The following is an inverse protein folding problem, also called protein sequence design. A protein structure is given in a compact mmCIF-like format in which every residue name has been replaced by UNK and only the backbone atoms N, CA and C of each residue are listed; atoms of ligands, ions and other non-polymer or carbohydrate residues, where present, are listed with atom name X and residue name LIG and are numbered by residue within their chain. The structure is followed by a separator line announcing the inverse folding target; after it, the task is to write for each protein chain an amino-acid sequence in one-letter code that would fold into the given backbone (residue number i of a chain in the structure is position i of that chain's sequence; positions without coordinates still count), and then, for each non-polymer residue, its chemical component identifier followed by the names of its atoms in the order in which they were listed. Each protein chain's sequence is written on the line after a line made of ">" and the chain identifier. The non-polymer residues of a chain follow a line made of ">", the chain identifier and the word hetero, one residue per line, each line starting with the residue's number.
data_IF_796637875361
#
_entry.id   IF_796637875361
#
_cell.length_a   1.000
_cell.length_b   1.000
_cell.length_c   1.000
_cell.angle_alpha   90.00
_cell.angle_beta   90.00
_cell.angle_gamma   90.00
#
_symmetry.space_group_name_H-M   'P 1'
#
loop_
_entity.id
_entity.type
_entity.pdbx_description
1 polymer ?
#
# COMPACT_ATOMS: atom_id res chain seq x y z
N UNK A 1 36.29 -2.04 -53.74
CA UNK A 1 35.84 -1.92 -52.55
C UNK A 1 34.62 -1.66 -52.24
N UNK A 2 34.02 -2.51 -51.53
CA UNK A 2 32.32 -2.73 -50.95
C UNK A 2 32.54 -2.42 -49.50
N UNK A 3 31.94 -1.21 -49.04
CA UNK A 3 31.65 -0.78 -47.73
C UNK A 3 30.31 -1.46 -47.34
N UNK A 4 30.40 -2.57 -46.43
CA UNK A 4 29.47 -2.92 -45.59
C UNK A 4 28.96 -1.80 -44.08
N UNK A 5 27.66 -1.34 -44.45
CA UNK A 5 28.02 -0.53 -43.27
C UNK A 5 26.72 -1.47 -42.65
N UNK A 6 27.31 -1.87 -41.23
CA UNK A 6 25.97 -2.36 -40.17
C UNK A 6 25.27 -1.36 -39.55
N UNK A 7 24.16 -1.77 -39.66
CA UNK A 7 23.20 -0.32 -39.09
C UNK A 7 23.19 -1.54 -37.50
N UNK A 8 23.52 -1.20 -36.14
CA UNK A 8 23.81 -1.29 -35.54
C UNK A 8 22.57 -1.39 -34.35
N UNK A 9 21.10 -1.97 -34.65
CA UNK A 9 19.91 -2.52 -34.27
C UNK A 9 19.85 -1.86 -32.82
N UNK A 10 19.27 -0.55 -32.38
CA UNK A 10 18.42 -0.63 -31.03
C UNK A 10 17.29 -1.54 -30.58
N UNK A 11 17.40 -2.44 -29.82
CA UNK A 11 16.12 -2.65 -29.48
C UNK A 11 15.95 -1.71 -28.52
N UNK A 12 14.26 -1.50 -28.18
CA UNK A 12 13.85 -1.07 -27.20
C UNK A 12 13.99 -1.95 -25.90
N UNK A 13 14.87 -1.90 -24.55
CA UNK A 13 14.73 -2.16 -23.91
C UNK A 13 13.20 -2.61 -23.32
N UNK A 14 12.12 -2.92 -23.10
CA UNK A 14 11.19 -2.91 -22.76
C UNK A 14 11.36 -2.84 -20.97
N UNK A 15 12.13 -2.16 -20.44
CA UNK A 15 11.97 -2.37 -18.94
C UNK A 15 10.68 -3.14 -18.34
N UNK A 16 10.60 -4.63 -18.30
CA UNK A 16 9.31 -4.97 -17.55
C UNK A 16 9.66 -4.28 -15.87
N UNK A 17 9.97 -3.62 -15.62
CA UNK A 17 9.50 -2.64 -13.76
C UNK A 17 8.88 -4.13 -13.39
N UNK A 18 9.45 -4.48 -12.16
CA UNK A 18 9.06 -5.70 -11.63
C UNK A 18 7.28 -5.41 -11.34
N UNK A 19 6.75 -6.38 -12.01
CA UNK A 19 5.41 -6.50 -12.21
C UNK A 19 4.64 -5.39 -10.55
N UNK A 20 4.81 -6.01 -9.32
CA UNK A 20 5.37 -5.59 -7.97
C UNK A 20 5.16 -3.96 -8.07
N UNK A 21 6.06 -3.54 -8.47
CA UNK A 21 6.16 -2.03 -8.50
C UNK A 21 4.97 -1.23 -9.66
N UNK A 22 4.42 -2.13 -10.51
CA UNK A 22 3.12 -0.91 -10.68
C UNK A 22 1.72 -1.86 -9.97
N UNK A 23 1.93 -2.14 -9.49
CA UNK A 23 0.70 -3.25 -8.75
C UNK A 23 0.92 -2.21 -7.18
N UNK A 24 2.54 -1.45 -6.89
CA UNK A 24 2.40 -0.95 -5.96
C UNK A 24 1.02 -0.53 -5.06
N UNK A 25 1.26 -0.53 -4.03
CA UNK A 25 0.04 -0.12 -3.33
C UNK A 25 -1.55 -0.37 -3.85
N UNK A 26 -1.50 -1.18 -4.35
CA UNK A 26 -2.98 -2.06 -4.97
C UNK A 26 -3.49 -3.16 -4.06
N UNK A 27 -4.65 -3.03 -3.80
CA UNK A 27 -5.59 -4.55 -3.22
C UNK A 27 -5.63 -5.08 -4.93
N UNK A 28 -5.36 -6.55 -5.16
CA UNK A 28 -5.74 -7.20 -5.74
C UNK A 28 -6.66 -8.29 -5.36
N UNK A 29 -7.50 -8.68 -6.31
CA UNK A 29 -8.33 -9.82 -6.53
C UNK A 29 -7.90 -10.91 -7.29
N UNK A 30 -7.44 -12.01 -6.93
CA UNK A 30 -7.16 -13.70 -7.33
C UNK A 30 -8.34 -13.66 -8.01
N UNK A 31 -8.51 -13.76 -8.94
CA UNK A 31 -9.75 -14.15 -9.83
C UNK A 31 -10.32 -15.63 -10.81
N UNK A 32 -8.53 -16.31 -10.47
CA UNK A 32 -8.99 -17.67 -11.39
C UNK A 32 -8.54 -18.76 -10.10
N UNK A 33 -9.27 -18.02 -8.94
CA UNK A 33 -9.34 -19.05 -7.73
C UNK A 33 -10.81 -18.79 -6.36
N UNK A 34 -10.57 -18.69 -5.79
CA UNK A 34 -11.75 -18.38 -4.46
C UNK A 34 -12.11 -17.34 -4.33
N UNK A 35 -11.52 -15.85 -5.09
CA UNK A 35 -11.03 -14.72 -4.71
C UNK A 35 -10.74 -13.95 -3.69
N UNK A 36 -9.56 -14.73 -3.69
CA UNK A 36 -8.78 -14.47 -2.28
C UNK A 36 -7.95 -12.82 -2.64
N UNK A 37 -7.93 -11.59 -1.33
CA UNK A 37 -7.66 -10.67 -1.51
C UNK A 37 -6.22 -10.30 -1.32
N UNK A 38 -5.25 -10.10 -2.13
CA UNK A 38 -3.91 -9.44 -1.57
C UNK A 38 -3.73 -8.24 -1.64
N UNK A 39 -2.95 -7.48 -1.21
CA UNK A 39 -1.92 -6.07 -0.92
C UNK A 39 -0.76 -5.98 -1.06
N UNK A 40 -0.53 -5.07 -2.14
CA UNK A 40 1.01 -5.00 -2.41
C UNK A 40 1.51 -3.72 -1.87
N UNK A 41 2.39 -3.78 -0.94
CA UNK A 41 2.92 -3.07 0.02
C UNK A 41 4.00 -2.65 -0.78
N UNK A 42 3.36 -0.70 -0.82
CA UNK A 42 4.90 0.17 -1.47
C UNK A 42 6.02 0.19 -1.15
N UNK A 43 6.45 -0.33 0.48
CA UNK A 43 7.28 -0.12 0.95
C UNK A 43 8.11 -1.12 0.72
N UNK A 44 7.88 -2.65 0.35
CA UNK A 44 8.92 -3.72 0.49
C UNK A 44 8.48 -4.96 -0.91
N UNK A 45 7.47 -3.99 -1.54
CA UNK A 45 6.81 -4.57 -3.01
C UNK A 45 6.56 -6.25 -2.72
N UNK A 46 6.15 -6.32 -1.59
CA UNK A 46 5.32 -7.66 -1.32
C UNK A 46 4.38 -7.69 -1.51
N UNK A 47 3.61 -9.13 -1.37
CA UNK A 47 1.90 -8.84 -1.79
C UNK A 47 1.99 -9.88 -0.13
N UNK A 48 0.68 -9.15 0.39
CA UNK A 48 0.22 -9.41 2.00
C UNK A 48 -0.83 -9.59 1.62
N UNK A 49 -1.30 -11.06 2.40
CA UNK A 49 -2.42 -11.60 2.18
C UNK A 49 -3.83 -11.20 3.03
N UNK A 50 -4.84 -10.62 2.63
CA UNK A 50 -6.64 -9.86 3.23
C UNK A 50 -7.19 -10.90 3.26
N UNK A 51 -7.18 -12.08 2.72
CA UNK A 51 -8.33 -12.91 2.92
C UNK A 51 -8.95 -13.56 4.17
N UNK A 52 -8.27 -13.29 5.29
CA UNK A 52 -9.01 -13.35 6.43
C UNK A 52 -8.76 -12.17 7.24
N UNK A 53 -9.94 -11.77 8.18
CA UNK A 53 -10.18 -10.57 8.97
C UNK A 53 -9.01 -10.31 9.79
N UNK A 54 -8.14 -11.83 10.24
CA UNK A 54 -7.17 -11.77 11.56
C UNK A 54 -5.66 -11.19 10.30
N UNK A 55 -5.47 -11.21 9.41
CA UNK A 55 -4.24 -11.27 8.73
C UNK A 55 -4.15 -9.86 7.51
N UNK A 56 -5.33 -9.45 7.45
CA UNK A 56 -5.98 -7.81 7.18
C UNK A 56 -5.83 -7.19 8.71
N UNK A 57 -6.12 -7.47 9.57
CA UNK A 57 -6.17 -6.56 10.49
C UNK A 57 -4.60 -6.15 11.37
N UNK A 58 -3.81 -7.54 11.53
CA UNK A 58 -2.18 -7.51 11.47
C UNK A 58 -1.57 -6.60 10.37
N UNK A 59 -2.06 -6.68 9.13
CA UNK A 59 -1.47 -5.96 8.04
C UNK A 59 -1.92 -4.34 8.54
N UNK A 60 -2.92 -3.85 8.69
CA UNK A 60 -3.19 -2.46 8.82
C UNK A 60 -2.49 -1.80 10.26
N UNK A 61 -2.14 -2.80 11.16
CA UNK A 61 -1.86 -2.81 12.42
C UNK A 61 -0.13 -2.08 12.22
N UNK A 62 0.42 -3.17 11.48
CA UNK A 62 2.43 -2.96 11.14
C UNK A 62 3.04 -2.29 10.07
N UNK A 63 1.92 -2.78 8.88
CA UNK A 63 2.13 -1.68 7.86
C UNK A 63 1.82 -0.16 7.52
N UNK A 64 0.51 0.29 8.53
CA UNK A 64 -0.44 1.07 8.94
C UNK A 64 1.29 2.60 9.23
N UNK A 65 0.87 3.48 8.50
CA UNK A 65 1.35 4.96 8.99
C UNK A 65 0.79 5.90 10.01
N UNK A 66 0.92 5.76 10.80
CA UNK A 66 0.67 6.66 11.92
C UNK A 66 0.17 7.95 11.54
N UNK A 67 -0.74 8.84 11.77
CA UNK A 67 -1.29 10.19 10.92
C UNK A 67 -1.96 10.66 12.42
N UNK A 68 -1.82 12.36 12.18
CA UNK A 68 -2.90 13.09 13.10
C UNK A 68 -3.98 12.92 12.26
N UNK A 69 -5.39 13.09 13.27
CA UNK A 69 -6.77 13.45 12.69
C UNK A 69 -6.69 14.56 11.25
N UNK A 70 -5.98 15.51 11.87
CA UNK A 70 -5.59 16.69 10.98
C UNK A 70 -5.49 16.16 9.90
N UNK A 71 -3.98 15.79 9.41
CA UNK A 71 -3.27 15.22 8.23
C UNK A 71 -4.52 14.75 7.47
N UNK A 72 -5.15 13.54 8.48
CA UNK A 72 -6.15 12.41 7.72
C UNK A 72 -7.49 13.68 6.80
N UNK A 73 -7.57 14.45 8.20
CA UNK A 73 -8.94 15.33 7.71
C UNK A 73 -8.68 16.54 6.75
N UNK A 74 -7.88 16.88 6.75
CA UNK A 74 -7.20 18.03 5.82
C UNK A 74 -7.28 17.60 4.37
N UNK A 75 -7.68 16.49 3.61
CA UNK A 75 -7.92 16.76 2.36
C UNK A 75 -9.12 15.59 1.73
N UNK A 76 -10.07 16.61 2.20
CA UNK A 76 -11.29 15.99 2.00
C UNK A 76 -11.93 16.12 0.86
N UNK A 77 -11.26 16.98 -0.13
CA UNK A 77 -12.34 16.97 -1.44
C UNK A 77 -10.54 16.93 -2.72
N UNK A 78 -9.55 16.84 -1.89
CA UNK A 78 -8.44 16.73 -2.81
C UNK A 78 -7.41 15.81 -2.50
N UNK A 79 -6.78 15.45 -3.25
CA UNK A 79 -5.90 14.20 -3.41
C UNK A 79 -4.68 14.44 -2.72
N UNK A 80 -4.29 13.48 -1.41
CA UNK A 80 -3.48 13.37 -0.55
C UNK A 80 -1.78 13.70 -1.20
N UNK A 81 -0.95 13.99 -0.40
CA UNK A 81 0.60 14.01 -1.03
C UNK A 81 0.90 12.89 -1.52
N UNK A 82 1.57 12.88 -2.83
CA UNK A 82 1.41 11.09 -3.46
C UNK A 82 2.89 10.01 -3.01
N UNK A 83 3.67 11.09 -1.73
CA UNK A 83 4.10 9.58 -1.01
C UNK A 83 3.67 8.90 0.08
N UNK A 84 2.62 8.80 0.23
CA UNK A 84 1.17 8.47 1.17
C UNK A 84 0.46 7.39 -0.04
N UNK A 85 0.56 7.44 -0.96
CA UNK A 85 -0.49 7.32 -1.85
C UNK A 85 0.24 5.34 -2.15
N UNK A 86 -1.50 4.54 -1.73
CA UNK A 86 -1.42 3.07 -1.49
C UNK A 86 -0.95 2.84 -0.40
N UNK A 87 -0.89 3.47 0.94
CA UNK A 87 -0.43 2.98 2.02
C UNK A 87 -2.09 3.33 3.14
N UNK A 88 -1.73 2.66 4.07
CA UNK A 88 -2.89 2.52 4.73
C UNK A 88 -2.52 3.47 6.01
N UNK A 89 -3.36 4.66 6.27
CA UNK A 89 -2.73 5.74 7.53
C UNK A 89 -3.59 4.88 8.52
N UNK A 90 -3.41 5.52 9.75
CA UNK A 90 -4.12 4.82 11.02
C UNK A 90 -4.25 6.24 11.63
N UNK A 91 -5.07 6.20 12.21
CA UNK A 91 -5.25 7.81 13.22
C UNK A 91 -5.29 7.65 14.36
N UNK A 92 -3.60 8.19 15.03
CA UNK A 92 -3.22 8.11 16.59
C UNK A 92 -3.56 8.50 17.52
N UNK A 93 -4.43 9.82 17.30
CA UNK A 93 -5.00 10.72 17.95
C UNK A 93 -6.58 10.51 18.71
N UNK A 94 -7.44 9.64 17.76
CA UNK A 94 -8.33 8.78 18.02
C UNK A 94 -8.61 7.77 18.13
N UNK A 95 -9.77 7.08 17.49
CA UNK A 95 -9.68 5.46 17.82
C UNK A 95 -8.77 4.32 16.85
N UNK A 96 -7.99 4.56 16.38
CA UNK A 96 -7.03 4.23 15.97
C UNK A 96 -8.08 3.75 14.15
N UNK A 97 -8.50 4.54 13.69
CA UNK A 97 -9.53 4.29 12.52
C UNK A 97 -8.30 4.55 11.06
N UNK A 98 -8.54 3.66 10.61
CA UNK A 98 -8.16 2.86 9.17
C UNK A 98 -8.17 3.57 8.10
N UNK A 99 -7.57 4.56 6.91
CA UNK A 99 -7.81 4.89 5.91
C UNK A 99 -6.53 4.14 4.71
N UNK A 100 -7.23 3.62 3.58
CA UNK A 100 -6.53 3.44 2.61
C UNK A 100 -6.42 4.43 1.74
N UNK A 101 -5.45 4.76 1.42
CA UNK A 101 -5.02 5.96 0.00
C UNK A 101 -5.11 5.40 -1.26
N UNK A 102 -6.23 5.33 -1.87
CA UNK A 102 -6.10 4.87 -3.15
C UNK A 102 -4.69 5.40 -4.14
N UNK A 103 -4.07 4.25 -4.67
CA UNK A 103 -3.36 4.69 -5.22
C UNK A 103 -3.35 5.40 -7.07
N UNK A 104 -4.69 5.47 -7.14
CA UNK A 104 -4.74 5.89 -8.65
C UNK A 104 -5.11 7.30 -8.63
N UNK A 105 -5.94 7.57 -7.38
CA UNK A 105 -6.47 9.02 -7.23
C UNK A 105 -6.24 10.18 -6.49
N UNK A 106 -5.68 8.94 -5.11
CA UNK A 106 -5.02 9.76 -3.63
C UNK A 106 -6.09 9.92 -2.81
N UNK A 107 -7.35 9.44 -3.24
CA UNK A 107 -7.92 9.57 -2.08
C UNK A 107 -7.82 8.55 -1.17
N UNK A 108 -8.55 9.31 0.25
CA UNK A 108 -8.90 8.37 1.30
C UNK A 108 -10.41 7.66 1.06
N UNK A 109 -9.80 6.06 1.62
CA UNK A 109 -11.33 5.25 1.67
C UNK A 109 -11.47 4.47 3.06
N UNK A 110 -12.15 4.87 3.88
CA UNK A 110 -12.17 4.52 5.23
C UNK A 110 -12.61 2.58 5.58
N UNK A 111 -11.72 2.23 6.10
CA UNK A 111 -11.13 0.83 6.23
C UNK A 111 -11.49 0.50 7.96
N UNK A 112 -12.11 1.24 8.42
CA UNK A 112 -12.73 0.65 9.96
C UNK A 112 -13.85 -0.13 10.13
N UNK A 113 -14.84 -0.07 9.18
CA UNK A 113 -15.56 -0.98 9.26
C UNK A 113 -15.48 -2.08 8.20
N UNK A 114 -15.85 -3.59 8.61
CA UNK A 114 -15.76 -4.73 7.57
C UNK A 114 -16.89 -4.37 6.56
N UNK A 115 -17.95 -3.80 6.38
CA UNK A 115 -18.32 -3.79 5.32
C UNK A 115 -17.90 -2.48 4.06
N UNK A 116 -17.45 -1.54 4.69
CA UNK A 116 -16.53 -0.64 4.00
C UNK A 116 -15.58 -1.09 3.78
N UNK A 117 -14.24 -1.64 4.36
CA UNK A 117 -13.06 -2.69 3.79
C UNK A 117 -13.90 -3.67 2.51
N UNK A 118 -14.95 -4.46 2.83
CA UNK A 118 -15.35 -5.18 1.87
C UNK A 118 -15.49 -4.09 0.44
N UNK A 119 -16.25 -3.08 0.39
CA UNK A 119 -16.58 -1.77 -0.85
C UNK A 119 -15.59 -1.75 -1.24
N UNK A 120 -14.58 -1.51 -0.72
CA UNK A 120 -12.94 -0.83 -1.35
C UNK A 120 -12.38 -2.49 -1.92
N UNK A 121 -12.20 -3.39 -1.39
CA UNK A 121 -11.86 -4.74 -2.30
C UNK A 121 -12.65 -4.82 -3.41
N UNK A 122 -13.96 -5.21 -3.10
CA UNK A 122 -14.83 -5.27 -4.41
C UNK A 122 -14.67 -3.86 -5.36
N UNK A 123 -14.98 -2.67 -5.08
CA UNK A 123 -14.71 -1.60 -6.00
C UNK A 123 -13.52 -1.13 -6.64
N UNK A 124 -12.58 -1.56 -5.70
CA UNK A 124 -10.97 -0.93 -6.34
C UNK A 124 -10.05 -1.53 -6.42
N UNK A 125 -9.97 -3.08 -6.15
CA UNK A 125 -9.87 -4.32 -6.07
C UNK A 125 -9.23 -4.64 -7.15
N UNK A 126 -8.02 -4.86 -8.31
CA UNK A 126 -7.40 -5.22 -9.59
C UNK A 126 -7.90 -6.72 -9.95
N UNK A 127 -8.54 -7.49 -10.44
CA UNK A 127 -7.99 -9.18 -11.00
C UNK A 127 -6.88 -9.28 -11.32
N UNK A 128 -6.62 -9.62 -10.86
CA UNK A 128 -5.15 -10.53 -11.40
C UNK A 128 -5.25 -12.23 -11.45
N UNK A 129 -4.70 -12.72 -12.75
CA UNK A 129 -3.96 -14.00 -12.71
C UNK A 129 -3.78 -14.95 -11.24
N UNK A 130 -3.52 -16.00 -11.37
CA UNK A 130 -2.75 -16.93 -10.58
C UNK A 130 -1.24 -16.51 -11.22
N UNK A 131 -0.76 -16.80 -12.59
CA UNK A 131 0.23 -16.38 -12.65
C UNK A 131 1.12 -15.14 -12.70
N UNK A 132 0.27 -14.15 -12.90
CA UNK A 132 0.86 -12.57 -12.40
C UNK A 132 0.99 -12.61 -11.39
N UNK A 133 0.00 -13.00 -10.47
CA UNK A 133 0.09 -12.85 -8.87
C UNK A 133 1.46 -13.48 -8.17
N UNK A 134 1.82 -15.04 -8.98
CA UNK A 134 2.88 -15.75 -8.11
C UNK A 134 4.40 -15.14 -8.71
N UNK A 135 4.18 -13.92 -9.45
CA UNK A 135 5.59 -13.20 -9.66
C UNK A 135 5.75 -12.09 -8.63
N UNK A 136 5.12 -11.69 -7.93
CA UNK A 136 4.95 -10.42 -6.63
C UNK A 136 5.31 -11.80 -5.53
N UNK A 137 6.25 -11.12 -5.35
CA UNK A 137 6.83 -11.89 -3.68
C UNK A 137 5.37 -11.89 -2.72
N UNK A 138 5.45 -13.24 -2.04
CA UNK A 138 4.74 -12.96 -0.83
C UNK A 138 5.21 -13.15 0.42
N UNK A 139 4.59 -11.85 1.47
CA UNK A 139 5.39 -11.48 2.45
C UNK A 139 5.30 -12.58 3.49
N UNK A 140 6.09 -13.06 4.34
CA UNK A 140 6.05 -14.16 5.56
C UNK A 140 5.36 -13.84 6.79
N UNK A 141 4.31 -14.07 6.70
CA UNK A 141 3.74 -13.53 8.25
C UNK A 141 4.56 -12.88 9.41
N UNK A 142 5.84 -13.55 9.12
CA UNK A 142 6.82 -13.45 10.18
C UNK A 142 7.57 -12.23 9.85
N UNK A 143 7.75 -11.79 8.88
CA UNK A 143 8.91 -10.94 8.26
C UNK A 143 8.19 -9.44 7.56
N UNK A 144 7.04 -9.16 8.50
CA UNK A 144 6.36 -7.83 8.66
C UNK A 144 7.25 -6.78 8.85
N UNK A 145 7.65 -5.81 7.70
CA UNK A 145 8.34 -4.78 7.99
C UNK A 145 7.95 -3.43 8.97
N UNK A 146 8.03 -3.41 10.55
CA UNK A 146 8.09 -2.57 10.99
C UNK A 146 7.98 -1.25 10.22
N UNK A 147 7.36 -0.39 9.59
CA UNK A 147 7.38 1.11 9.46
C UNK A 147 7.51 2.29 10.07
N UNK A 148 8.64 1.77 10.80
CA UNK A 148 9.26 3.68 11.92
C UNK A 148 9.67 4.49 11.10
N UNK A 149 8.75 5.22 10.00
CA UNK A 149 9.34 6.61 9.56
C UNK A 149 10.09 7.30 10.46
N UNK A 150 11.30 6.79 10.51
CA UNK A 150 11.99 8.71 11.28
C UNK A 150 11.13 9.72 10.53
N UNK A 151 10.54 10.64 11.72
CA UNK A 151 10.16 12.09 11.61
C UNK A 151 9.04 12.23 10.42
N UNK A 152 7.66 12.15 10.22
CA UNK A 152 6.97 12.90 10.22
C UNK A 152 6.63 14.09 11.11
N UNK A 153 7.37 14.97 11.76
CA UNK A 153 7.75 16.11 12.82
C UNK A 153 8.66 16.54 12.06
N UNK A 154 8.36 17.75 11.29
CA UNK A 154 9.02 18.99 10.69
C UNK A 154 8.07 20.32 11.66
N UNK A 155 8.05 19.73 13.41
CA UNK A 155 7.66 20.55 14.51
C UNK A 155 8.88 20.46 15.51
N UNK A 156 9.67 21.90 15.54
CA UNK A 156 10.45 21.35 16.59
C UNK A 156 10.20 21.28 18.23
N UNK A 157 9.00 22.10 18.14
CA UNK A 157 8.44 21.90 19.92
C UNK A 157 7.42 21.02 20.24
N UNK A 158 7.53 19.21 19.81
CA UNK A 158 6.49 18.98 20.89
C UNK A 158 7.36 17.95 21.39
N UNK A 159 7.56 18.42 22.79
CA UNK A 159 8.01 17.42 23.89
C UNK A 159 7.89 15.87 23.74
N UNK A 160 8.30 14.91 23.83
CA UNK A 160 8.39 13.88 23.82
C UNK A 160 8.16 12.83 25.58
N UNK A 161 8.09 13.45 26.49
CA UNK A 161 8.24 13.81 27.56
C UNK A 161 7.10 12.82 28.26
N UNK A 162 6.26 12.91 27.80
CA UNK A 162 4.81 12.07 27.90
C UNK A 162 3.92 10.84 27.55
N UNK A 163 4.36 10.13 27.19
CA UNK A 163 3.27 9.06 26.63
C UNK A 163 3.29 8.01 27.46
N UNK A 164 2.70 8.27 28.53
CA UNK A 164 1.72 7.10 30.03
C UNK A 164 1.42 6.13 29.79
N UNK A 165 1.78 4.77 28.55
CA UNK A 165 1.00 3.71 28.49
C UNK A 165 0.08 3.18 29.52
N UNK A 166 -0.96 3.65 29.36
CA UNK A 166 -2.02 2.82 30.69
C UNK A 166 -2.47 1.60 30.45
N UNK A 167 -2.48 0.31 30.80
CA UNK A 167 -3.05 -1.06 30.64
C UNK A 167 -4.83 -0.44 30.84
#
# INVERSE_FOLDING_TARGET
>A
MVAVTAFAGFAPVVSAAPLAETLSGRILLQVEENGEAWYVFPGDLKRYYLGRPDDAFQIMRQLGLGATSDFINGYGYTPYPRHVWGKILLDVQTNGEAYYIYPVSGNAHYLGRPADAFSIMRGLGLGISNADLARIPIAASSNLPVTIIENVYDNPEADIDNINFGY
#
